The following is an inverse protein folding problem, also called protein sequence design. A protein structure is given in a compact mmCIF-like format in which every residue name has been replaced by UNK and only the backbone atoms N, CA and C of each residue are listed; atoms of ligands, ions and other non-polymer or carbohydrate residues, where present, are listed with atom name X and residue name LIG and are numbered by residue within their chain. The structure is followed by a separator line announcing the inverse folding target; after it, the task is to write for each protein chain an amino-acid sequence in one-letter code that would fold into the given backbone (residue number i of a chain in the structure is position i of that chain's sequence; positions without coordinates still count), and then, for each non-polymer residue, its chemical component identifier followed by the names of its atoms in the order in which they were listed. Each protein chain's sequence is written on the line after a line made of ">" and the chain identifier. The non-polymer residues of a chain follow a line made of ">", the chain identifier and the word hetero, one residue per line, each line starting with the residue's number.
data_IF_629694244011
#
_entry.id   IF_629694244011
#
_cell.length_a   1.000
_cell.length_b   1.000
_cell.length_c   1.000
_cell.angle_alpha   90.00
_cell.angle_beta   90.00
_cell.angle_gamma   90.00
#
_symmetry.space_group_name_H-M   'P 1'
#
loop_
_entity.id
_entity.type
_entity.pdbx_description
1 polymer ?
#
# COMPACT_ATOMS: atom_id res chain seq x y z
N UNK A 1 16.13 5.68 -6.93
CA UNK A 1 15.70 4.17 -7.59
C UNK A 1 14.25 4.32 -7.56
N UNK A 2 13.43 3.59 -9.04
CA UNK A 2 12.41 3.40 -8.80
C UNK A 2 11.94 1.58 -7.96
N UNK A 3 10.99 1.55 -7.41
CA UNK A 3 10.58 0.35 -6.91
C UNK A 3 9.06 -0.12 -7.30
N UNK A 4 8.48 -1.24 -6.94
CA UNK A 4 7.05 -1.71 -7.10
C UNK A 4 7.20 -2.15 -5.58
N UNK A 5 6.68 -2.01 -5.35
CA UNK A 5 5.60 -2.91 -3.80
C UNK A 5 4.05 -3.63 -4.26
N UNK A 6 3.30 -4.76 -3.94
CA UNK A 6 2.48 -5.58 -3.92
C UNK A 6 2.52 -5.63 -2.78
N UNK A 7 0.85 -5.15 -1.79
CA UNK A 7 0.75 -5.64 -0.86
C UNK A 7 -0.65 -5.04 -0.79
N UNK A 8 -0.91 -6.54 0.55
CA UNK A 8 -2.59 -6.93 0.62
C UNK A 8 -2.43 -6.57 2.16
N UNK A 9 -3.72 -6.22 2.35
CA UNK A 9 -4.37 -5.81 3.49
C UNK A 9 -5.01 -6.69 3.96
N UNK A 10 -5.22 -7.54 5.65
CA UNK A 10 -6.01 -8.15 5.69
C UNK A 10 -6.56 -7.97 7.84
N UNK A 11 -7.39 -7.41 7.35
CA UNK A 11 -7.91 -6.69 8.48
C UNK A 11 -9.04 -7.88 9.67
N UNK A 12 -8.41 -8.11 10.58
CA UNK A 12 -9.07 -9.33 11.60
C UNK A 12 -10.10 -8.66 12.24
N UNK A 13 -11.16 -8.30 11.05
CA UNK A 13 -12.15 -7.98 11.83
C UNK A 13 -13.83 -8.21 10.62
N UNK A 14 -14.73 -8.76 11.32
CA UNK A 14 -15.67 -9.31 10.07
C UNK A 14 -16.05 -8.21 9.48
N UNK A 15 -16.05 -6.91 10.03
CA UNK A 15 -16.37 -5.53 8.58
C UNK A 15 -15.21 -5.48 8.08
N UNK A 16 -14.58 -6.35 6.82
CA UNK A 16 -12.99 -6.01 6.86
C UNK A 16 -12.94 -5.00 5.62
N UNK A 17 -13.97 -5.21 4.73
CA UNK A 17 -14.20 -3.99 3.82
C UNK A 17 -13.58 -2.53 3.67
N UNK A 18 -14.14 -1.77 4.74
CA UNK A 18 -13.98 -0.27 4.99
C UNK A 18 -12.60 -0.23 4.99
N UNK A 19 -11.87 -1.36 5.88
CA UNK A 19 -10.62 -0.52 6.26
C UNK A 19 -9.23 -0.98 4.47
N UNK A 20 -10.18 -1.62 3.94
CA UNK A 20 -9.23 -1.29 3.12
C UNK A 20 -9.44 -1.21 2.18
N UNK A 21 -10.46 -0.17 2.06
CA UNK A 21 -10.65 0.89 0.95
C UNK A 21 -10.27 1.91 1.54
N UNK A 22 -10.51 2.46 2.70
CA UNK A 22 -9.60 3.08 3.19
C UNK A 22 -8.31 3.55 2.84
N UNK A 23 -8.28 2.51 3.15
CA UNK A 23 -6.00 2.47 2.73
C UNK A 23 -5.94 2.04 1.37
N UNK A 24 -6.42 1.48 0.74
CA UNK A 24 -6.17 2.08 -0.95
C UNK A 24 -6.24 3.81 -1.22
N UNK A 25 -7.95 4.30 -0.44
CA UNK A 25 -7.58 5.47 -1.06
C UNK A 25 -6.71 6.74 -0.70
N UNK A 26 -6.45 6.52 0.39
CA UNK A 26 -5.12 6.76 1.06
C UNK A 26 -4.12 6.67 0.36
N UNK A 27 -3.96 5.96 -0.14
CA UNK A 27 -2.33 5.64 -0.97
C UNK A 27 -2.78 6.40 -2.36
N UNK A 28 -3.77 6.63 -2.46
CA UNK A 28 -4.16 7.22 -4.34
C UNK A 28 -3.91 8.78 -3.84
N UNK A 29 -4.41 8.97 -2.89
CA UNK A 29 -3.99 10.60 -2.80
C UNK A 29 -2.35 11.23 -2.52
N UNK A 30 -1.39 10.00 -2.83
CA UNK A 30 0.06 10.12 -3.23
C UNK A 30 0.41 11.07 -4.44
N UNK A 31 0.84 11.97 -4.40
CA UNK A 31 0.96 12.35 -6.29
C UNK A 31 2.23 12.16 -6.71
N UNK A 32 3.10 11.36 -6.64
CA UNK A 32 3.82 10.26 -6.82
C UNK A 32 4.14 9.09 -6.90
N UNK A 33 3.17 8.27 -6.66
CA UNK A 33 3.15 7.39 -6.86
C UNK A 33 2.23 6.75 -7.95
N UNK A 34 2.15 5.85 -8.08
CA UNK A 34 1.51 5.10 -9.68
C UNK A 34 0.60 4.09 -8.66
N UNK A 35 -0.61 3.60 -8.25
CA UNK A 35 -1.10 3.01 -7.76
C UNK A 35 -2.35 2.36 -8.63
N UNK A 36 -2.14 0.94 -8.22
CA UNK A 36 -3.12 -0.10 -9.19
C UNK A 36 -3.26 -1.45 -8.68
N UNK A 37 -5.19 -1.11 -8.09
CA UNK A 37 -5.62 -1.52 -7.28
C UNK A 37 -6.17 -3.06 -8.47
N UNK A 38 -6.51 -4.44 -8.25
CA UNK A 38 -7.38 -5.64 -8.78
C UNK A 38 -7.55 -6.15 -7.68
N UNK A 39 -8.53 -7.58 -8.33
CA UNK A 39 -9.08 -8.06 -6.94
C UNK A 39 -8.14 -8.91 -6.10
N UNK A 40 -6.98 -9.12 -6.49
CA UNK A 40 -5.70 -9.94 -5.55
C UNK A 40 -5.25 -8.85 -4.86
N UNK A 41 -4.37 -7.45 -5.11
CA UNK A 41 -3.85 -6.90 -4.72
C UNK A 41 -4.05 -5.29 -5.02
N UNK A 42 -2.93 -4.62 -4.27
CA UNK A 42 -2.37 -3.29 -4.46
C UNK A 42 -1.17 -3.10 -4.94
N UNK A 43 -0.90 -2.73 -5.75
CA UNK A 43 0.98 -2.34 -6.45
C UNK A 43 0.73 -1.01 -6.47
N UNK A 44 2.00 -0.72 -5.83
CA UNK A 44 2.21 0.91 -6.06
C UNK A 44 3.64 0.61 -6.67
N UNK A 45 4.10 2.20 -7.26
CA UNK A 45 5.10 1.96 -8.13
C UNK A 45 5.96 3.23 -7.80
N UNK A 46 7.12 3.74 -7.49
CA UNK A 46 7.75 5.42 -7.15
C UNK A 46 9.06 4.71 -7.16
N UNK A 47 9.49 6.20 -7.00
CA UNK A 47 10.63 6.26 -5.89
C UNK A 47 10.83 5.35 -4.64
N UNK A 48 12.42 4.75 -4.72
CA UNK A 48 12.39 3.78 -3.32
C UNK A 48 11.98 4.98 -2.10
N UNK A 49 12.05 5.86 -1.77
CA UNK A 49 11.55 7.10 -1.12
C UNK A 49 10.34 7.24 -0.86
N UNK A 50 9.91 7.43 -1.65
CA UNK A 50 8.00 7.91 -2.12
C UNK A 50 6.79 6.88 -1.34
N UNK A 51 7.88 5.35 -2.15
CA UNK A 51 6.75 4.28 -1.72
C UNK A 51 7.03 4.01 -0.24
N UNK A 52 7.86 3.53 0.39
CA UNK A 52 8.05 3.24 1.89
C UNK A 52 7.71 4.29 2.85
N UNK A 53 8.03 5.80 2.08
CA UNK A 53 7.52 6.88 3.19
C UNK A 53 5.84 7.03 3.29
N UNK A 54 5.26 6.96 2.24
CA UNK A 54 4.02 6.54 1.50
C UNK A 54 3.46 5.21 2.68
N UNK A 55 4.27 4.15 2.63
CA UNK A 55 3.83 2.73 3.07
C UNK A 55 3.88 2.68 4.69
N UNK A 56 4.82 3.71 4.69
CA UNK A 56 5.21 3.41 6.53
C UNK A 56 4.17 4.25 7.35
N UNK A 57 3.66 5.65 6.59
CA UNK A 57 2.51 6.26 7.28
C UNK A 57 1.30 5.54 7.09
N UNK A 58 0.76 5.22 5.95
CA UNK A 58 -0.73 4.75 5.79
C UNK A 58 -0.63 3.63 6.26
N UNK A 59 0.45 2.68 6.78
CA UNK A 59 0.39 1.62 7.32
C UNK A 59 0.02 1.90 8.93
N UNK A 60 0.97 2.73 9.39
CA UNK A 60 0.56 3.25 10.85
C UNK A 60 -0.83 3.73 11.17
N UNK A 61 -1.41 4.58 10.02
CA UNK A 61 -2.79 5.01 10.05
C UNK A 61 -3.85 3.91 10.13
N UNK A 62 -3.64 2.70 9.42
CA UNK A 62 -4.51 1.85 9.67
C UNK A 62 -4.42 1.25 10.87
N UNK A 63 -3.13 1.21 11.68
CA UNK A 63 -2.89 0.21 12.96
C UNK A 63 -3.60 1.17 13.84
N UNK A 64 -3.37 2.77 13.42
CA UNK A 64 -4.14 3.34 15.03
C UNK A 64 -6.02 3.47 14.66
N UNK A 65 -6.59 3.34 13.57
CA UNK A 65 -7.71 3.46 13.54
C UNK A 65 -8.51 1.63 13.29
N UNK A 66 -7.34 0.88 13.60
CA UNK A 66 -8.21 -0.81 13.63
C UNK A 66 -7.38 -1.25 14.69
N UNK A 67 -8.29 -2.66 15.10
CA UNK A 67 -8.15 -3.17 16.13
C UNK A 67 -6.34 -3.65 16.23
N UNK A 68 -6.35 -4.72 14.78
CA UNK A 68 -5.48 -5.63 14.27
C UNK A 68 -5.69 -5.67 12.85
N UNK A 69 -4.56 -5.63 12.00
CA UNK A 69 -4.23 -6.35 10.76
C UNK A 69 -3.20 -6.81 10.70
N UNK A 70 -3.18 -7.13 9.59
CA UNK A 70 -2.04 -7.95 8.58
C UNK A 70 -1.48 -7.45 7.53
N UNK A 71 -0.38 -6.52 7.30
CA UNK A 71 -0.46 -6.67 5.83
C UNK A 71 1.43 -7.55 5.03
N UNK A 72 0.51 -8.01 4.29
CA UNK A 72 1.48 -8.96 3.45
C UNK A 72 2.34 -7.66 2.58
N UNK A 73 3.85 -8.07 2.12
CA UNK A 73 3.91 -6.89 0.80
C UNK A 73 5.26 -7.61 0.41
N UNK A 74 5.34 -7.63 -1.00
CA UNK A 74 6.29 -8.45 -1.70
C UNK A 74 7.48 -6.86 -2.50
N UNK A 75 8.32 -6.42 -2.49
CA UNK A 75 9.18 -5.35 -2.67
C UNK A 75 9.98 -5.61 -3.71
N UNK A 76 10.01 -5.18 -5.43
CA UNK A 76 10.59 -5.50 -6.50
C UNK A 76 11.63 -4.62 -6.82
N UNK A 77 12.69 -4.67 -7.06
CA UNK A 77 13.41 -3.27 -7.36
C UNK A 77 15.05 -4.14 -7.47
N UNK A 78 15.68 -3.06 -8.24
CA UNK A 78 15.09 -1.57 -8.97
C UNK A 78 14.93 -1.63 -9.89
N UNK A 79 13.86 -1.12 -10.68
CA UNK A 79 13.13 -1.16 -11.88
C UNK A 79 13.86 -0.54 -12.86
N UNK A 80 14.12 -0.66 -13.99
CA UNK A 80 14.97 -0.31 -15.05
C UNK A 80 14.16 -0.82 -16.45
N UNK A 81 13.58 0.04 -17.05
CA UNK A 81 13.37 1.18 -16.80
C UNK A 81 12.10 1.73 -16.15
N UNK A 82 12.29 3.31 -15.26
CA UNK A 82 10.89 2.81 -14.25
C UNK A 82 9.62 2.47 -15.03
N UNK A 83 8.81 2.11 -13.51
CA UNK A 83 7.43 1.77 -14.06
C UNK A 83 6.53 3.25 -14.49
#
# INVERSE_FOLDING_TARGET
>A
MDIGVEISLYPLDADFIPPIQDFIDRLNLGVRLKVVTNSMSTQVFGSYEDVFGALVREIRTTFENNAKAVFVMKVLGPLSPPA
#
